data_IF_151577643878
#
_entry.id   IF_151577643878
#
_cell.length_a   1.000
_cell.length_b   1.000
_cell.length_c   1.000
_cell.angle_alpha   90.00
_cell.angle_beta   90.00
_cell.angle_gamma   90.00
#
_symmetry.space_group_name_H-M   'P 1'
#
loop_
_entity.id
_entity.type
_entity.pdbx_description
1 polymer ?
#
# COMPACT_ATOMS: atom_id res chain seq x y z
N UNK A 1 -30.12 31.64 34.81
CA UNK A 1 -29.87 31.09 33.38
C UNK A 1 -28.51 30.67 33.09
N UNK A 2 -27.79 30.09 32.93
CA UNK A 2 -26.34 29.97 32.41
C UNK A 2 -26.03 29.70 30.94
N UNK A 3 -25.21 31.25 30.60
CA UNK A 3 -24.48 31.65 29.41
C UNK A 3 -23.86 30.11 29.04
N UNK A 4 -24.05 29.33 28.01
CA UNK A 4 -23.97 28.03 27.20
C UNK A 4 -21.99 29.02 26.29
N UNK A 5 -21.27 28.36 26.57
CA UNK A 5 -19.93 29.12 26.01
C UNK A 5 -19.03 27.77 25.19
N UNK A 6 -18.80 27.87 24.10
CA UNK A 6 -18.41 27.09 23.13
C UNK A 6 -16.84 27.89 22.79
N UNK A 7 -15.75 26.60 23.37
CA UNK A 7 -14.39 26.42 23.25
C UNK A 7 -13.84 25.55 21.98
N UNK A 8 -13.31 26.18 20.92
CA UNK A 8 -12.78 25.34 19.63
C UNK A 8 -11.24 25.58 19.84
N UNK A 9 -10.80 24.21 19.64
CA UNK A 9 -9.21 23.60 19.52
C UNK A 9 -9.11 23.38 18.08
N UNK A 10 -7.83 23.69 17.42
CA UNK A 10 -7.62 23.58 16.16
C UNK A 10 -6.06 23.18 16.25
N UNK A 11 -5.69 21.87 15.85
CA UNK A 11 -4.45 20.54 15.92
C UNK A 11 -4.42 20.40 14.21
N UNK A 12 -2.84 20.96 14.12
CA UNK A 12 -1.87 20.34 13.18
C UNK A 12 -0.95 19.71 13.48
N UNK A 13 -0.79 18.15 12.38
CA UNK A 13 -0.24 17.58 13.25
C UNK A 13 1.08 17.65 12.00
N UNK A 14 2.14 17.23 12.06
CA UNK A 14 3.15 17.26 11.21
C UNK A 14 3.09 15.83 9.83
N UNK A 15 3.69 15.96 8.87
CA UNK A 15 3.77 14.62 8.19
C UNK A 15 3.68 13.51 8.10
N UNK A 16 5.09 13.77 9.52
CA UNK A 16 5.64 12.11 9.55
C UNK A 16 4.41 11.39 10.32
N UNK A 17 3.72 12.27 11.27
CA UNK A 17 2.30 10.97 11.79
C UNK A 17 1.49 10.74 10.93
N UNK A 18 1.43 11.97 9.29
CA UNK A 18 0.07 11.48 8.15
C UNK A 18 1.05 10.12 7.83
N UNK A 19 2.05 10.09 7.76
CA UNK A 19 2.87 9.16 6.98
C UNK A 19 2.74 7.58 7.94
N UNK A 20 3.57 8.00 8.86
CA UNK A 20 3.39 6.47 9.91
C UNK A 20 2.46 6.25 10.25
N UNK A 21 1.28 7.14 10.89
CA UNK A 21 0.26 7.02 11.46
C UNK A 21 0.95 7.27 13.19
N UNK A 22 -0.09 6.86 13.94
CA UNK A 22 0.49 6.91 15.20
C UNK A 22 -1.29 7.06 16.16
N UNK A 23 -1.07 7.13 17.61
CA UNK A 23 -1.83 7.31 18.44
C UNK A 23 -2.23 8.72 18.57
N UNK A 24 -2.85 9.58 18.91
CA UNK A 24 -3.10 10.65 19.66
C UNK A 24 -4.00 10.63 20.37
N UNK A 25 -3.66 10.56 22.26
CA UNK A 25 -4.51 10.94 23.48
C UNK A 25 -4.34 11.95 24.03
N UNK A 26 -5.96 12.56 24.08
CA UNK A 26 -5.72 13.67 24.59
C UNK A 26 -5.94 13.45 26.71
N UNK A 27 -5.20 14.36 26.70
CA UNK A 27 -4.88 15.06 28.23
C UNK A 27 -5.52 16.13 28.52
N UNK A 28 -6.40 16.59 28.81
CA UNK A 28 -7.58 17.70 28.90
C UNK A 28 -7.78 17.85 30.34
N UNK A 29 -7.64 18.96 31.40
CA UNK A 29 -8.01 19.50 32.34
C UNK A 29 -8.49 20.46 32.38
N UNK A 30 -9.77 20.79 33.33
CA UNK A 30 -10.49 21.38 33.67
C UNK A 30 -9.68 22.17 34.99
N UNK A 31 -9.13 23.64 35.69
CA UNK A 31 -9.03 23.84 36.81
C UNK A 31 -9.92 25.39 36.88
N UNK A 32 -10.99 25.21 38.21
CA UNK A 32 -11.57 26.53 38.99
C UNK A 32 -10.57 26.64 40.06
N UNK A 33 -10.57 27.69 40.46
CA UNK A 33 -10.13 28.31 41.66
C UNK A 33 -10.20 27.13 43.33
N UNK A 34 -11.43 26.90 43.19
CA UNK A 34 -11.96 25.44 44.18
C UNK A 34 -12.25 23.73 43.94
N UNK A 35 -11.97 23.57 42.48
CA UNK A 35 -12.62 22.62 41.87
C UNK A 35 -11.73 21.73 40.88
N UNK A 36 -10.78 20.62 40.77
CA UNK A 36 -10.26 20.24 39.32
C UNK A 36 -11.66 19.48 38.59
N UNK A 37 -11.60 19.84 37.56
CA UNK A 37 -12.67 18.17 36.31
C UNK A 37 -12.17 17.58 36.09
N UNK A 38 -11.68 16.93 36.34
CA UNK A 38 -11.50 15.70 35.11
C UNK A 38 -11.76 14.95 34.18
N UNK A 39 -11.37 15.25 32.79
CA UNK A 39 -12.41 15.10 31.27
C UNK A 39 -11.48 13.62 31.07
N UNK A 40 -12.39 12.65 31.14
CA UNK A 40 -11.71 11.16 30.65
C UNK A 40 -11.15 11.35 29.44
N UNK A 41 -9.60 10.89 29.39
CA UNK A 41 -8.91 10.75 28.01
C UNK A 41 -9.46 9.94 27.08
N UNK A 42 -9.39 10.31 25.72
CA UNK A 42 -9.90 9.69 24.75
C UNK A 42 -8.67 9.49 23.66
N UNK A 43 -8.72 8.72 22.81
CA UNK A 43 -7.49 8.48 21.84
C UNK A 43 -8.16 8.72 20.00
N UNK A 44 -7.01 9.13 19.24
CA UNK A 44 -7.79 9.62 17.74
C UNK A 44 -6.70 8.31 17.14
N UNK A 45 -7.00 7.71 16.69
CA UNK A 45 -6.05 6.55 15.94
C UNK A 45 -6.16 7.43 14.22
N UNK A 46 -4.83 7.93 14.17
CA UNK A 46 -4.10 8.65 12.89
C UNK A 46 -4.00 6.93 12.06
N UNK A 47 -4.54 7.15 11.04
CA UNK A 47 -3.65 6.01 10.27
C UNK A 47 -2.50 6.41 9.05
N UNK A 48 -1.28 5.88 9.29
CA UNK A 48 -0.58 6.23 7.96
C UNK A 48 -1.01 6.36 6.80
N UNK A 49 -0.46 7.08 5.97
CA UNK A 49 -1.04 7.33 4.55
C UNK A 49 0.36 6.34 4.04
N UNK A 50 0.35 5.04 3.76
CA UNK A 50 1.16 3.69 2.84
C UNK A 50 1.36 4.18 1.95
N UNK A 51 2.44 4.41 1.21
CA UNK A 51 2.87 4.67 -0.29
C UNK A 51 3.11 3.04 -0.67
N UNK A 52 2.96 2.38 -1.75
CA UNK A 52 3.05 0.96 -1.52
C UNK A 52 3.27 0.85 -3.48
N UNK A 53 4.45 0.33 -3.69
CA UNK A 53 5.01 0.03 -5.02
C UNK A 53 4.36 -1.23 -5.48
N UNK A 54 4.44 -1.95 -6.42
CA UNK A 54 3.80 -3.01 -7.00
C UNK A 54 4.35 -3.52 -8.04
N UNK A 55 5.06 -4.65 -8.42
CA UNK A 55 5.67 -4.87 -9.29
C UNK A 55 4.92 -6.40 -10.37
N UNK A 56 4.62 -6.11 -11.38
CA UNK A 56 3.18 -7.24 -12.04
C UNK A 56 5.15 -7.58 -13.09
N UNK A 57 5.05 -8.97 -12.72
CA UNK A 57 6.35 -9.28 -13.98
C UNK A 57 5.50 -10.77 -14.81
N UNK A 58 6.03 -10.46 -15.68
CA UNK A 58 5.58 -11.80 -16.43
C UNK A 58 5.00 -11.55 -18.42
N UNK A 59 4.59 -11.91 -18.87
CA UNK A 59 4.53 -12.56 -20.20
C UNK A 59 3.74 -11.78 -21.41
N UNK A 60 3.22 -12.03 -22.35
CA UNK A 60 2.56 -11.80 -23.23
C UNK A 60 0.87 -11.09 -22.18
N UNK A 61 0.56 -11.79 -21.65
CA UNK A 61 -0.45 -11.21 -20.61
C UNK A 61 -1.06 -10.51 -20.26
N UNK A 62 0.16 -9.84 -19.73
CA UNK A 62 0.25 -8.47 -19.15
C UNK A 62 0.38 -7.52 -20.65
N UNK A 63 1.51 -7.99 -21.60
CA UNK A 63 1.29 -6.86 -22.56
C UNK A 63 0.55 -6.62 -23.39
N UNK A 64 -1.04 -7.45 -23.35
CA UNK A 64 -2.20 -7.68 -24.73
C UNK A 64 -3.08 -7.24 -23.17
N UNK A 65 -2.89 -6.57 -22.02
CA UNK A 65 -3.82 -6.52 -21.56
C UNK A 65 -3.73 -5.39 -20.21
N UNK A 66 -4.59 -4.84 -19.83
CA UNK A 66 -4.43 -3.78 -18.93
C UNK A 66 -4.96 -4.07 -17.55
N UNK A 67 -5.00 -5.62 -16.95
CA UNK A 67 -5.54 -5.83 -15.87
C UNK A 67 -4.44 -5.10 -14.76
N UNK A 68 -3.22 -4.63 -15.18
CA UNK A 68 -2.48 -4.31 -13.72
C UNK A 68 -2.85 -2.55 -13.97
N UNK A 69 -3.11 -1.90 -14.75
CA UNK A 69 -3.69 -1.17 -14.13
C UNK A 69 -5.26 -0.92 -13.75
N UNK A 70 -5.61 -1.50 -14.52
CA UNK A 70 -7.19 -2.09 -13.83
C UNK A 70 -7.27 -2.32 -12.07
N UNK A 71 -6.23 -3.21 -12.06
CA UNK A 71 -5.91 -3.82 -10.97
C UNK A 71 -5.30 -2.59 -9.57
N UNK A 72 -4.54 -1.32 -10.17
CA UNK A 72 -4.62 -0.41 -9.28
C UNK A 72 -5.99 0.76 -9.41
N UNK A 73 -6.94 0.71 -9.84
CA UNK A 73 -7.99 1.45 -10.16
C UNK A 73 -8.57 1.00 -8.98
N UNK A 74 -8.44 -0.43 -8.81
CA UNK A 74 -8.88 -1.32 -8.11
C UNK A 74 -8.53 -1.43 -6.75
N UNK A 75 -7.34 -1.25 -6.54
CA UNK A 75 -6.70 -0.35 -5.00
C UNK A 75 -6.85 0.62 -4.85
N UNK A 76 -7.28 1.31 -5.56
CA UNK A 76 -7.46 3.17 -5.13
C UNK A 76 -9.08 3.02 -4.61
N UNK A 77 -9.88 2.27 -5.16
CA UNK A 77 -11.36 2.61 -4.84
C UNK A 77 -11.90 1.81 -3.84
N UNK A 78 -10.72 0.57 -3.39
CA UNK A 78 -10.65 -0.27 -1.70
C UNK A 78 -9.70 0.36 -0.74
N UNK A 79 -9.37 0.75 -0.92
CA UNK A 79 -8.16 1.01 -0.25
C UNK A 79 -7.58 2.54 -0.29
N UNK A 80 -8.50 3.99 -0.27
CA UNK A 80 -8.32 5.22 -0.65
C UNK A 80 -7.59 5.52 0.46
N UNK A 81 -7.14 5.15 1.51
CA UNK A 81 -5.66 6.18 2.36
C UNK A 81 -4.61 5.32 2.43
N UNK A 82 -4.41 4.87 1.55
CA UNK A 82 -3.06 4.42 1.26
C UNK A 82 -2.61 4.89 -0.63
N UNK A 83 -1.82 5.03 -0.98
CA UNK A 83 -1.28 5.67 -2.33
C UNK A 83 -0.37 4.45 -3.23
N UNK A 84 -0.96 3.83 -4.47
CA UNK A 84 -0.54 2.45 -4.61
C UNK A 84 0.04 3.10 -6.29
N UNK A 85 1.01 2.65 -6.29
CA UNK A 85 2.02 2.32 -7.86
C UNK A 85 2.44 1.24 -8.30
N UNK A 86 1.24 0.32 -8.86
CA UNK A 86 1.20 -0.83 -9.74
C UNK A 86 2.08 -0.42 -11.20
N UNK A 87 2.90 -1.37 -11.16
CA UNK A 87 4.16 -1.16 -12.30
C UNK A 87 4.03 -2.54 -13.45
N UNK A 88 3.95 -2.75 -14.38
CA UNK A 88 3.87 -3.77 -15.29
C UNK A 88 5.49 -4.08 -15.93
N UNK A 89 5.78 -4.92 -15.39
CA UNK A 89 7.40 -5.85 -15.72
C UNK A 89 7.48 -6.93 -17.00
N UNK A 90 6.80 -6.77 -18.32
CA UNK A 90 6.47 -7.94 -18.74
C UNK A 90 7.09 -7.92 -20.10
N UNK A 91 7.57 -9.09 -20.97
CA UNK A 91 7.87 -8.84 -22.12
C UNK A 91 7.10 -10.35 -22.59
N UNK A 92 6.29 -10.37 -24.46
CA UNK A 92 5.83 -11.15 -24.68
C UNK A 92 6.86 -12.52 -24.78
N UNK A 93 6.17 -13.28 -24.57
CA UNK A 93 6.46 -14.64 -24.70
C UNK A 93 8.08 -15.17 -24.04
N UNK A 94 7.78 -14.71 -22.59
CA UNK A 94 9.36 -14.95 -21.51
C UNK A 94 8.39 -16.19 -21.07
N UNK A 95 9.00 -16.79 -20.19
CA UNK A 95 9.25 -17.83 -19.23
C UNK A 95 9.81 -17.20 -17.86
N UNK A 96 9.11 -17.52 -16.65
CA UNK A 96 9.29 -17.60 -15.36
C UNK A 96 11.10 -16.89 -15.33
N UNK A 97 11.87 -17.73 -15.85
CA UNK A 97 13.36 -17.91 -16.32
C UNK A 97 14.23 -17.05 -16.95
N UNK A 98 13.23 -16.49 -18.01
CA UNK A 98 13.32 -15.48 -19.04
C UNK A 98 13.48 -13.70 -17.73
N UNK A 99 12.24 -13.50 -17.12
CA UNK A 99 12.59 -12.84 -16.07
C UNK A 99 12.67 -12.62 -15.01
N UNK A 100 13.31 -13.82 -14.56
CA UNK A 100 14.58 -13.96 -13.23
C UNK A 100 15.55 -13.41 -13.90
N UNK A 101 16.09 -14.09 -14.96
CA UNK A 101 17.33 -13.31 -15.64
C UNK A 101 17.39 -11.77 -15.97
N UNK A 102 16.22 -10.98 -15.85
CA UNK A 102 16.25 -9.55 -15.81
C UNK A 102 15.44 -8.86 -14.39
N UNK A 103 15.54 -9.77 -13.45
CA UNK A 103 14.81 -9.58 -12.27
C UNK A 103 15.59 -7.81 -11.44
N UNK A 104 16.54 -8.12 -11.61
CA UNK A 104 17.37 -6.91 -10.84
C UNK A 104 16.92 -5.63 -11.47
N UNK A 105 17.41 -5.75 -13.05
CA UNK A 105 17.24 -4.71 -13.61
C UNK A 105 15.70 -3.83 -14.39
N UNK A 106 14.80 -4.76 -13.82
CA UNK A 106 13.11 -5.02 -14.50
C UNK A 106 12.14 -4.91 -12.89
N UNK A 107 12.65 -5.26 -12.24
CA UNK A 107 11.75 -5.27 -11.13
C UNK A 107 12.23 -4.78 -9.94
N UNK A 108 13.58 -5.50 -9.51
CA UNK A 108 14.29 -5.09 -8.22
C UNK A 108 14.70 -3.47 -8.35
N UNK A 109 14.80 -3.21 -9.20
CA UNK A 109 14.97 -1.80 -8.96
C UNK A 109 13.86 -0.71 -9.15
N UNK A 110 12.94 -0.79 -8.86
CA UNK A 110 11.33 -0.44 -8.35
C UNK A 110 11.79 -0.31 -6.73
N UNK A 111 12.48 -1.08 -5.69
CA UNK A 111 12.01 -1.05 -4.83
C UNK A 111 10.71 -2.01 -4.23
N UNK A 112 10.15 -2.92 -4.89
CA UNK A 112 8.74 -2.90 -4.54
C UNK A 112 8.72 -3.70 -3.22
N UNK A 113 7.34 -3.27 -2.35
CA UNK A 113 6.91 -4.16 -1.53
C UNK A 113 5.88 -5.65 -1.65
N UNK A 114 5.38 -5.74 -2.91
CA UNK A 114 4.61 -6.59 -3.17
C UNK A 114 5.32 -6.90 -4.90
N UNK A 115 5.58 -8.12 -4.61
CA UNK A 115 5.29 -8.70 -6.48
C UNK A 115 4.78 -9.73 -7.18
N UNK A 116 4.17 -9.64 -8.03
CA UNK A 116 2.95 -10.59 -8.75
C UNK A 116 4.04 -11.10 -10.01
N UNK A 117 3.95 -12.89 -10.03
CA UNK A 117 4.44 -13.84 -10.52
C UNK A 117 3.75 -14.06 -11.76
N UNK A 118 3.42 -13.25 -12.75
CA UNK A 118 2.01 -13.62 -13.76
C UNK A 118 2.86 -14.16 -14.93
N UNK A 119 3.10 -15.21 -14.79
CA UNK A 119 4.01 -16.76 -15.45
C UNK A 119 3.12 -17.77 -15.69
N UNK A 120 3.02 -18.64 -16.53
CA UNK A 120 2.15 -19.73 -17.06
C UNK A 120 2.25 -20.38 -18.39
N UNK A 121 1.91 -19.63 -19.24
CA UNK A 121 1.36 -20.50 -20.39
C UNK A 121 2.51 -20.75 -21.36
N UNK A 122 3.83 -19.69 -21.34
CA UNK A 122 4.33 -19.93 -21.79
C UNK A 122 5.96 -20.88 -20.88
N UNK A 123 5.80 -21.34 -19.81
CA UNK A 123 6.41 -21.53 -18.97
C UNK A 123 6.04 -23.10 -19.15
N UNK A 124 4.47 -23.51 -18.59
CA UNK A 124 3.61 -25.31 -18.97
C UNK A 124 4.30 -25.69 -20.46
N UNK A 125 4.31 -24.66 -21.59
CA UNK A 125 4.56 -25.43 -22.96
C UNK A 125 3.70 -26.65 -23.12
N UNK A 126 4.88 -27.64 -23.33
CA UNK A 126 4.31 -28.96 -23.88
C UNK A 126 3.88 -29.87 -22.19
N UNK A 127 4.49 -29.48 -20.93
CA UNK A 127 4.15 -29.99 -19.42
C UNK A 127 4.17 -29.32 -18.19
N UNK A 128 3.43 -29.91 -17.61
CA UNK A 128 4.12 -29.37 -16.10
C UNK A 128 5.17 -29.13 -15.88
N UNK A 129 5.77 -30.51 -15.90
CA UNK A 129 7.41 -30.36 -15.41
C UNK A 129 8.22 -28.93 -16.02
N UNK A 130 7.86 -28.60 -17.05
CA UNK A 130 8.57 -27.38 -17.88
C UNK A 130 7.67 -26.42 -16.86
N UNK A 131 7.18 -26.10 -16.48
CA UNK A 131 6.61 -24.89 -15.39
C UNK A 131 7.43 -24.84 -14.38
N UNK A 132 7.80 -26.56 -13.10
CA UNK A 132 8.14 -26.20 -11.92
C UNK A 132 9.96 -25.93 -12.79
N UNK A 133 10.29 -26.49 -13.89
CA UNK A 133 11.60 -26.01 -13.91
C UNK A 133 12.07 -24.53 -14.57
N UNK A 134 11.06 -24.03 -15.00
CA UNK A 134 11.38 -22.86 -15.37
C UNK A 134 10.72 -21.66 -14.12
N UNK A 135 10.28 -21.95 -13.02
CA UNK A 135 9.48 -21.14 -11.88
C UNK A 135 10.65 -21.68 -10.91
N UNK A 136 11.63 -22.37 -10.34
CA UNK A 136 12.17 -22.97 -9.21
C UNK A 136 13.74 -22.52 -9.94
N UNK A 137 14.31 -22.93 -11.47
CA UNK A 137 15.54 -22.59 -11.26
C UNK A 137 16.19 -24.11 -11.37
#
# INVERSE_FOLDING_TARGET
MGEEKEIIFNMKVNESLVNSGGVITTDFKIESSSEEIEIPSKSINVRGRVNMTIVAMGDSLITKSNWVQTFDELLEANYPYADYNTIASAKGGEMARNGYARFDSTVAVHNPQIIIIAYGTNDAGVGLWNFRDNLEG
#
